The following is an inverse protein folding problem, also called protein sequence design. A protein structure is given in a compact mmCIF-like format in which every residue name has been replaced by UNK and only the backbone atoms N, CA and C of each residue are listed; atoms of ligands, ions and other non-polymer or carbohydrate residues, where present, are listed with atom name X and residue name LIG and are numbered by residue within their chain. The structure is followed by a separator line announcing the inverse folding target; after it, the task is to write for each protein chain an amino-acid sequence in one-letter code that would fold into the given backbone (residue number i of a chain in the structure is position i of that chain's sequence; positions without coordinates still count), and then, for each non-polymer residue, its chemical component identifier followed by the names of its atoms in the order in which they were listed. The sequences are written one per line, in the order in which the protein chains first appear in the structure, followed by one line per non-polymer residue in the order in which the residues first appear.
data_IF_854658229038
#
_entry.id   IF_854658229038
#
_cell.length_a   1.000
_cell.length_b   1.000
_cell.length_c   1.000
_cell.angle_alpha   90.00
_cell.angle_beta   90.00
_cell.angle_gamma   90.00
#
_symmetry.space_group_name_H-M   'P 1'
#
loop_
_entity.id
_entity.type
_entity.pdbx_description
1 polymer ?
#
# COMPACT_ATOMS: atom_id res chain seq x y z
N UNK A 1 -15.42 6.64 25.41
CA UNK A 1 -14.17 7.74 24.13
C UNK A 1 -13.15 6.64 24.56
N UNK A 2 -12.79 6.17 26.21
CA UNK A 2 -11.21 5.89 26.26
C UNK A 2 -11.27 3.90 25.44
N UNK A 3 -12.69 3.41 25.70
CA UNK A 3 -12.06 2.03 25.23
C UNK A 3 -11.61 2.04 23.98
N UNK A 4 -12.93 2.70 23.05
CA UNK A 4 -12.57 2.63 21.34
C UNK A 4 -11.06 3.56 21.01
N UNK A 5 -10.44 4.32 21.41
CA UNK A 5 -9.14 4.76 20.94
C UNK A 5 -8.10 3.54 21.66
N UNK A 6 -8.23 2.98 23.10
CA UNK A 6 -7.42 1.88 23.22
C UNK A 6 -7.31 0.51 22.43
N UNK A 7 -8.75 0.67 21.81
CA UNK A 7 -8.52 -1.25 20.73
C UNK A 7 -8.00 -0.19 19.43
N UNK A 8 -8.34 0.69 19.28
CA UNK A 8 -7.57 1.47 18.34
C UNK A 8 -6.01 1.73 18.05
N UNK A 9 -5.63 1.66 19.20
CA UNK A 9 -3.87 1.79 19.62
C UNK A 9 -3.31 0.98 19.29
N UNK A 10 -4.14 -0.38 20.00
CA UNK A 10 -3.68 -1.95 20.08
C UNK A 10 -3.68 -2.22 18.40
N UNK A 11 -4.58 -2.54 17.77
CA UNK A 11 -4.85 -2.77 16.28
C UNK A 11 -3.90 -2.05 15.68
N UNK A 12 -3.35 -0.58 15.65
CA UNK A 12 -2.86 -0.03 15.01
C UNK A 12 -1.35 -0.35 15.28
N UNK A 13 -0.88 -0.88 16.12
CA UNK A 13 0.54 -1.39 16.53
C UNK A 13 0.71 -2.82 16.27
N UNK A 14 -0.67 -3.51 16.47
CA UNK A 14 -0.62 -4.99 16.66
C UNK A 14 -0.02 -5.07 14.79
N UNK A 15 -1.01 -4.85 14.02
CA UNK A 15 -1.16 -5.04 12.86
C UNK A 15 0.50 -4.99 11.78
N UNK A 16 0.95 -3.30 12.01
CA UNK A 16 2.10 -3.52 11.59
C UNK A 16 3.50 -4.57 12.09
N UNK A 17 3.71 -4.66 12.95
CA UNK A 17 3.90 -5.44 14.42
C UNK A 17 4.09 -7.03 13.36
N UNK A 18 3.15 -7.31 13.09
CA UNK A 18 2.56 -9.08 12.64
C UNK A 18 3.39 -8.66 11.24
N UNK A 19 2.88 -7.90 10.41
CA UNK A 19 3.31 -8.25 8.46
C UNK A 19 4.86 -7.91 8.91
N UNK A 20 5.59 -7.09 9.92
CA UNK A 20 6.71 -7.10 9.62
C UNK A 20 7.52 -8.17 9.78
N UNK A 21 6.85 -8.78 10.69
CA UNK A 21 7.58 -10.30 11.30
C UNK A 21 7.09 -11.41 10.23
N UNK A 22 6.24 -11.65 9.77
CA UNK A 22 5.98 -12.59 8.39
C UNK A 22 6.49 -11.92 6.98
N UNK A 23 7.50 -10.65 7.14
CA UNK A 23 7.95 -9.84 5.90
C UNK A 23 9.33 -10.66 6.08
N UNK A 24 9.71 -10.11 7.07
CA UNK A 24 11.15 -10.97 7.59
C UNK A 24 11.42 -12.58 7.17
N UNK A 25 10.10 -13.23 6.83
CA UNK A 25 10.41 -14.86 6.55
C UNK A 25 9.53 -14.84 5.52
N UNK A 26 9.27 -14.25 4.57
CA UNK A 26 8.65 -14.97 3.40
C UNK A 26 9.36 -13.53 2.38
N UNK A 27 10.65 -14.45 1.55
CA UNK A 27 11.35 -13.25 0.58
C UNK A 27 11.01 -11.86 -0.43
N UNK A 28 11.65 -11.13 -0.71
CA UNK A 28 11.29 -9.85 -1.29
C UNK A 28 10.51 -9.26 -2.05
N UNK A 29 9.95 -10.87 -2.97
CA UNK A 29 8.46 -10.68 -3.94
C UNK A 29 7.76 -10.69 -3.44
N UNK A 30 7.62 -12.06 -2.92
CA UNK A 30 5.82 -12.63 -1.98
C UNK A 30 5.46 -11.23 -1.00
N UNK A 31 6.21 -10.63 -0.32
CA UNK A 31 6.26 -9.50 0.52
C UNK A 31 5.31 -8.52 -0.17
N UNK A 32 5.49 -8.01 -1.45
CA UNK A 32 5.01 -6.73 -2.43
C UNK A 32 3.51 -7.55 -2.24
N UNK A 33 3.56 -8.68 -2.85
CA UNK A 33 2.13 -9.11 -3.22
C UNK A 33 0.89 -8.91 -1.66
N UNK A 34 1.98 -9.84 -1.37
CA UNK A 34 1.09 -9.73 0.03
C UNK A 34 0.74 -8.54 0.79
N UNK A 35 1.79 -7.69 0.61
CA UNK A 35 1.64 -6.28 1.25
C UNK A 35 0.28 -5.84 0.58
N UNK A 36 0.58 -5.63 -0.76
CA UNK A 36 -0.84 -5.04 -1.61
C UNK A 36 -2.11 -5.57 -1.00
N UNK A 37 -2.37 -7.10 -1.13
CA UNK A 37 -3.39 -8.06 -0.71
C UNK A 37 -3.79 -7.56 0.36
N UNK A 38 -2.99 -7.44 1.77
CA UNK A 38 -3.56 -6.99 3.18
C UNK A 38 -4.11 -6.05 2.96
N UNK A 39 -3.00 -4.68 2.55
CA UNK A 39 -4.04 -3.28 2.58
C UNK A 39 -5.05 -3.35 1.86
N UNK A 40 -5.38 -3.98 0.39
CA UNK A 40 -6.51 -3.77 0.01
C UNK A 40 -7.60 -4.79 0.43
N UNK A 41 -7.72 -5.83 1.46
CA UNK A 41 -8.73 -6.13 2.45
C UNK A 41 -9.06 -5.67 3.04
N UNK A 42 -7.95 -4.59 3.64
CA UNK A 42 -8.38 -4.03 5.11
C UNK A 42 -8.89 -2.45 4.65
N UNK A 43 -8.97 -1.87 3.92
CA UNK A 43 -9.05 -1.15 2.65
C UNK A 43 -10.58 -1.80 2.41
N UNK A 44 -10.95 -2.42 2.02
CA UNK A 44 -12.55 -2.82 1.88
C UNK A 44 -12.86 -3.50 2.89
N UNK A 45 -12.57 -3.72 4.02
CA UNK A 45 -13.27 -3.96 5.44
C UNK A 45 -13.28 -2.75 6.12
N UNK A 46 -13.14 -1.94 5.40
CA UNK A 46 -13.52 -0.26 6.09
C UNK A 46 -14.87 0.33 5.50
N UNK A 47 -15.07 -0.08 4.84
CA UNK A 47 -16.31 0.31 4.06
C UNK A 47 -17.58 -0.32 4.70
N UNK A 48 -17.20 -1.46 6.02
CA UNK A 48 -18.68 -2.03 6.96
C UNK A 48 -18.65 -1.43 8.20
N UNK A 49 -17.52 -0.44 8.22
CA UNK A 49 -17.06 0.53 9.62
C UNK A 49 -17.82 2.14 9.03
N UNK A 50 -19.18 1.74 9.98
CA UNK A 50 -19.74 2.94 10.20
C UNK A 50 -19.31 4.14 11.42
N UNK A 51 -18.44 3.41 12.26
CA UNK A 51 -17.43 4.53 12.73
C UNK A 51 -16.27 5.28 12.55
N UNK A 52 -16.68 6.92 12.36
CA UNK A 52 -15.22 7.61 12.00
C UNK A 52 -14.20 6.94 12.83
N UNK A 53 -14.12 6.79 14.00
CA UNK A 53 -12.86 6.16 14.85
C UNK A 53 -11.76 5.18 14.15
N UNK A 54 -12.77 4.21 13.71
CA UNK A 54 -12.69 3.31 12.91
C UNK A 54 -12.03 3.20 11.74
N UNK A 55 -12.62 4.29 10.87
CA UNK A 55 -11.70 4.54 10.05
C UNK A 55 -10.61 5.17 9.92
N UNK A 56 -10.56 5.92 10.79
CA UNK A 56 -9.29 7.05 11.17
C UNK A 56 -7.83 5.84 11.45
N UNK A 57 -8.19 4.66 12.53
CA UNK A 57 -7.23 3.69 12.67
C UNK A 57 -7.07 2.59 11.72
N UNK A 58 -7.89 2.35 10.76
CA UNK A 58 -7.42 1.40 9.53
C UNK A 58 -7.12 2.37 8.41
N UNK A 59 -6.76 3.83 8.41
CA UNK A 59 -5.99 4.29 7.31
C UNK A 59 -4.90 4.48 8.06
N UNK A 60 -4.30 4.41 8.89
CA UNK A 60 -3.17 4.73 9.73
C UNK A 60 -2.31 3.58 9.33
N UNK A 61 -2.50 2.37 9.50
CA UNK A 61 -2.09 1.13 9.56
C UNK A 61 -2.21 0.96 8.04
N UNK A 62 -3.17 0.99 7.12
CA UNK A 62 -2.40 0.78 5.70
C UNK A 62 -1.84 1.91 5.07
N UNK A 63 -1.37 3.11 5.51
CA UNK A 63 -0.33 3.87 5.37
C UNK A 63 1.18 3.69 6.18
N UNK A 64 0.93 2.75 7.17
CA UNK A 64 2.34 1.99 7.52
C UNK A 64 2.90 1.01 7.15
N UNK A 65 1.21 0.37 6.18
CA UNK A 65 2.08 -0.78 5.22
C UNK A 65 2.57 -0.41 3.83
N UNK A 66 2.00 0.70 3.18
CA UNK A 66 2.02 1.61 2.23
C UNK A 66 3.49 1.80 2.50
N UNK A 67 4.16 2.54 3.89
CA UNK A 67 5.05 3.10 3.51
C UNK A 67 6.62 2.04 3.38
N UNK A 68 6.47 0.69 3.86
CA UNK A 68 7.40 -0.24 3.72
C UNK A 68 7.16 -0.85 2.57
N UNK A 69 6.56 -0.97 1.65
CA UNK A 69 6.04 -1.64 0.39
C UNK A 69 6.82 -0.40 -0.66
N UNK A 70 7.34 0.91 -0.28
CA UNK A 70 8.44 1.83 -1.04
C UNK A 70 9.13 1.74 -1.07
N UNK A 71 9.92 1.19 0.16
CA UNK A 71 10.98 0.86 0.85
C UNK A 71 11.58 -0.47 -0.02
N UNK A 72 10.55 -1.64 -0.40
CA UNK A 72 10.53 -3.05 -0.94
C UNK A 72 11.14 -2.70 -2.48
N UNK A 73 9.86 -1.73 -2.87
CA UNK A 73 10.18 -1.28 -3.91
C UNK A 73 11.55 -0.71 -4.59
N UNK A 74 11.87 -0.37 -3.80
CA UNK A 74 13.24 0.84 -4.33
C UNK A 74 14.31 -0.63 -4.13
N UNK A 75 14.38 -1.50 -3.32
CA UNK A 75 15.23 -2.76 -3.48
C UNK A 75 15.08 -3.51 -4.72
N UNK A 76 14.06 -3.75 -4.85
CA UNK A 76 13.50 -5.00 -6.20
C UNK A 76 14.04 -4.24 -7.28
N UNK A 77 13.79 -2.97 -7.46
CA UNK A 77 14.03 -1.71 -9.22
C UNK A 77 15.30 -2.08 -8.99
N UNK A 78 16.71 -1.52 -7.79
CA UNK A 78 17.77 -1.36 -7.45
C UNK A 78 18.49 -3.12 -7.87
N UNK A 79 18.02 -3.89 -7.71
CA UNK A 79 18.40 -5.61 -8.16
C UNK A 79 17.70 -5.85 -9.69
N UNK A 80 16.96 -5.33 -9.80
CA UNK A 80 16.47 -5.73 -11.54
C UNK A 80 17.34 -4.47 -12.48
N UNK A 81 17.92 -3.41 -12.35
CA UNK A 81 18.32 -2.62 -13.14
C UNK A 81 19.68 -2.81 -13.40
N UNK A 82 20.59 -2.99 -13.90
CA UNK A 82 22.04 -2.93 -14.04
C UNK A 82 22.20 -1.21 -13.32
N UNK A 83 23.88 -1.58 -13.24
CA UNK A 83 24.32 -0.26 -11.79
C UNK A 83 23.76 0.91 -12.67
N UNK A 84 24.45 1.05 -13.51
CA UNK A 84 24.40 2.54 -14.80
C UNK A 84 22.98 2.97 -14.90
N UNK A 85 21.76 2.08 -14.63
CA UNK A 85 20.60 3.13 -14.98
C UNK A 85 19.85 2.80 -13.32
N UNK A 86 20.50 2.88 -12.19
CA UNK A 86 20.01 2.75 -10.62
C UNK A 86 19.16 3.60 -10.52
N UNK A 87 20.16 4.45 -10.52
CA UNK A 87 19.77 6.29 -10.06
C UNK A 87 18.69 6.44 -10.72
N UNK A 88 18.33 6.25 -12.12
CA UNK A 88 17.59 6.73 -13.25
C UNK A 88 16.17 6.60 -12.87
N UNK A 89 16.40 4.90 -12.70
CA UNK A 89 15.11 4.07 -12.39
C UNK A 89 14.57 4.35 -10.85
N UNK A 90 15.45 5.03 -10.06
CA UNK A 90 14.73 5.64 -8.57
C UNK A 90 14.45 6.75 -8.92
N UNK A 91 14.78 7.36 -9.48
CA UNK A 91 14.58 9.19 -9.42
C UNK A 91 12.96 9.20 -10.72
N UNK A 92 12.79 7.98 -11.40
CA UNK A 92 11.27 8.11 -12.17
C UNK A 92 10.42 7.53 -11.17
N UNK A 93 10.72 6.19 -10.62
CA UNK A 93 9.83 5.81 -9.11
C UNK A 93 9.27 6.68 -8.80
N UNK A 94 10.42 7.62 -7.92
CA UNK A 94 9.92 8.60 -6.81
C UNK A 94 9.25 9.42 -7.72
N UNK A 95 9.13 10.11 -8.56
CA UNK A 95 8.81 11.28 -9.80
C UNK A 95 7.14 10.62 -9.92
N UNK A 96 7.36 9.60 -10.22
CA UNK A 96 5.69 9.17 -10.27
C UNK A 96 4.88 8.85 -9.74
N UNK A 97 5.59 8.50 -8.00
CA UNK A 97 4.81 8.53 -6.76
C UNK A 97 4.74 9.60 -6.52
N UNK A 98 5.39 11.12 -6.47
CA UNK A 98 4.90 12.66 -6.08
C UNK A 98 4.01 12.77 -6.78
N UNK A 99 3.94 12.61 -8.40
CA UNK A 99 2.50 12.98 -8.89
C UNK A 99 1.55 12.34 -9.01
N UNK A 100 1.80 11.05 -8.69
CA UNK A 100 0.76 10.44 -8.20
C UNK A 100 0.05 10.86 -6.85
N UNK A 101 0.50 10.99 -5.70
CA UNK A 101 0.20 11.69 -4.78
C UNK A 101 -0.64 12.79 -4.94
N UNK A 102 -0.22 13.62 -6.01
CA UNK A 102 -0.70 15.38 -6.27
C UNK A 102 -1.82 15.15 -7.44
N UNK A 103 -2.22 14.08 -7.89
CA UNK A 103 -3.33 13.37 -8.60
C UNK A 103 -4.28 13.26 -7.42
N UNK A 104 -3.85 12.21 -6.85
CA UNK A 104 -4.51 11.05 -6.04
C UNK A 104 -4.97 11.96 -4.83
N UNK A 105 -4.30 12.78 -4.64
CA UNK A 105 -4.96 13.91 -3.10
C UNK A 105 -6.02 14.86 -3.68
N UNK A 106 -5.54 15.14 -4.95
CA UNK A 106 -6.64 16.12 -5.54
C UNK A 106 -8.30 15.74 -5.51
N UNK A 107 -8.19 14.76 -6.16
CA UNK A 107 -8.88 13.50 -6.78
C UNK A 107 -9.97 13.07 -5.72
N UNK A 108 -9.28 13.18 -4.77
CA UNK A 108 -9.87 12.11 -3.28
C UNK A 108 -10.28 13.03 -2.37
N UNK A 109 -10.17 14.09 -2.43
CA UNK A 109 -10.59 15.30 -1.52
C UNK A 109 -11.72 15.96 -2.49
N UNK A 110 -11.75 16.34 -4.22
CA UNK A 110 -13.16 16.20 -4.57
C UNK A 110 -14.50 15.18 -4.25
N UNK A 111 -13.92 13.72 -4.32
CA UNK A 111 -14.61 13.00 -4.21
C UNK A 111 -15.32 12.75 -2.75
N UNK A 112 -14.42 13.06 -1.81
CA UNK A 112 -15.05 13.20 -0.19
C UNK A 112 -16.06 14.22 -0.29
N UNK A 113 -15.74 15.08 -1.29
CA UNK A 113 -16.57 16.53 -0.53
C UNK A 113 -18.15 16.23 -1.50
N UNK A 114 -18.66 14.99 -2.10
CA UNK A 114 -19.51 14.80 -3.04
C UNK A 114 -20.46 13.37 -2.01
N UNK A 115 -19.23 12.60 -2.03
CA UNK A 115 -19.45 11.00 -2.02
C UNK A 115 -18.66 10.06 -1.18
N UNK A 116 -19.04 10.42 0.19
CA UNK A 116 -17.74 9.42 1.06
C UNK A 116 -17.34 7.90 0.46
N UNK A 117 -19.02 7.25 0.10
CA UNK A 117 -18.40 5.66 -0.21
C UNK A 117 -18.05 5.68 -1.38
N UNK A 118 -17.89 6.30 -2.29
CA UNK A 118 -17.64 6.35 -3.65
C UNK A 118 -16.09 6.19 -3.63
N UNK A 119 -15.15 7.36 -2.97
CA UNK A 119 -14.04 7.73 -1.86
C UNK A 119 -13.26 6.53 -1.69
N UNK A 120 -13.65 5.42 -0.97
CA UNK A 120 -13.36 4.39 -0.28
C UNK A 120 -13.23 3.20 -1.51
N UNK A 121 -14.64 2.72 -1.78
CA UNK A 121 -14.15 1.93 -2.91
C UNK A 121 -13.27 1.87 -4.29
N UNK A 122 -13.26 3.76 -4.48
CA UNK A 122 -11.63 3.95 -5.56
C UNK A 122 -10.76 3.56 -5.41
N UNK A 123 -10.49 4.22 -3.62
CA UNK A 123 -9.11 3.58 -3.26
C UNK A 123 -8.95 1.80 -3.24
N UNK A 124 -9.71 1.33 -2.24
CA UNK A 124 -9.86 -0.47 -2.11
C UNK A 124 -9.69 -1.22 -3.49
N UNK A 125 -10.49 -0.40 -4.87
CA UNK A 125 -10.20 -0.99 -6.29
C UNK A 125 -9.50 -0.43 -7.33
N UNK A 126 -8.51 0.35 -6.63
CA UNK A 126 -7.44 0.95 -7.53
C UNK A 126 -5.91 -0.06 -6.17
N UNK A 127 -6.05 0.28 -5.00
CA UNK A 127 -5.34 -0.92 -4.64
C UNK A 127 -5.31 -2.73 -5.14
N UNK A 128 -6.67 -2.80 -4.94
CA UNK A 128 -6.84 -4.46 -5.55
C UNK A 128 -6.75 -4.23 -7.02
N UNK A 129 -6.59 -3.69 -7.99
CA UNK A 129 -6.20 -3.34 -9.43
C UNK A 129 -4.24 -3.34 -9.50
N UNK A 130 -3.59 -2.52 -8.40
CA UNK A 130 -2.29 -3.33 -8.38
C UNK A 130 -2.12 -4.04 -7.73
N UNK A 131 -2.75 -5.42 -6.93
CA UNK A 131 -2.39 -6.38 -6.42
C UNK A 131 -2.31 -7.27 -7.24
N UNK A 132 -3.21 -7.14 -8.20
CA UNK A 132 -3.97 -8.01 -9.76
C UNK A 132 -3.05 -8.02 -10.31
N UNK A 133 -2.13 -6.80 -10.95
CA UNK A 133 -1.25 -5.97 -12.00
C UNK A 133 -0.22 -7.09 -11.13
N UNK A 134 0.01 -7.12 -10.28
CA UNK A 134 1.21 -7.69 -9.12
C UNK A 134 1.70 -9.02 -9.39
N UNK A 135 0.34 -9.81 -9.24
CA UNK A 135 0.08 -11.01 -9.46
C UNK A 135 0.40 -11.43 -10.75
N UNK A 136 -0.14 -10.58 -11.77
CA UNK A 136 -0.47 -10.89 -12.91
C UNK A 136 0.72 -10.35 -14.13
N UNK A 137 1.86 -9.97 -13.20
CA UNK A 137 2.86 -9.66 -13.62
C UNK A 137 4.20 -10.74 -13.88
N UNK A 138 4.47 -11.22 -14.67
CA UNK A 138 5.12 -12.87 -14.69
C UNK A 138 6.45 -12.17 -14.32
N UNK A 139 7.23 -12.85 -13.69
CA UNK A 139 8.29 -12.77 -13.52
C UNK A 139 9.01 -13.49 -15.23
N UNK A 140 9.18 -12.77 -15.61
CA UNK A 140 10.59 -13.13 -16.24
C UNK A 140 11.81 -12.54 -15.49
N UNK A 141 12.27 -13.20 -15.21
CA UNK A 141 12.92 -14.58 -15.49
C UNK A 141 13.29 -14.58 -16.63
N UNK A 142 14.04 -13.46 -17.23
CA UNK A 142 14.78 -13.50 -18.70
C UNK A 142 15.29 -12.20 -18.85
N UNK A 143 16.71 -11.46 -18.11
CA UNK A 143 17.70 -11.09 -18.52
C UNK A 143 19.09 -11.75 -18.05
N UNK A 144 18.47 -13.00 -17.59
CA UNK A 144 20.27 -13.58 -17.79
C UNK A 144 20.05 -14.75 -19.21
N UNK A 145 20.52 -13.85 -20.14
CA UNK A 145 21.33 -14.39 -21.72
C UNK A 145 21.75 -13.11 -22.24
#
# INVERSE_FOLDING_TARGET
MFRNNLIIGAVSLAMPLLCGLIVNKVGKRNLLVVCLVVSGTFGVGLSFADSSALVLGLSSVSVAINSMGIGHISSIVVELFPTHLRAMAVSLHLMAGRTGSIAGNLIFGLLLSTNCAFAFYAIGGALLTCAVLSCLLPARGKYAA
#
